data_IF_432135794379
#
_entry.id   IF_432135794379
#
_cell.length_a   1.000
_cell.length_b   1.000
_cell.length_c   1.000
_cell.angle_alpha   90.00
_cell.angle_beta   90.00
_cell.angle_gamma   90.00
#
_symmetry.space_group_name_H-M   'P 1'
#
loop_
_entity.id
_entity.type
_entity.pdbx_description
1 polymer ?
#
# COMPACT_ATOMS: atom_id res chain seq x y z
N UNK A 1 4.15 -59.90 -45.53
CA UNK A 1 3.61 -59.98 -44.02
C UNK A 1 4.24 -59.75 -42.94
N UNK A 2 4.68 -58.07 -42.12
CA UNK A 2 5.25 -58.34 -41.01
C UNK A 2 4.91 -57.05 -40.50
N UNK A 3 3.84 -56.88 -39.37
CA UNK A 3 3.39 -55.50 -39.09
C UNK A 3 4.44 -55.50 -37.61
N UNK A 4 4.98 -54.34 -37.62
CA UNK A 4 5.59 -53.46 -36.46
C UNK A 4 4.78 -52.96 -36.16
N UNK A 5 4.29 -53.74 -34.68
CA UNK A 5 3.74 -52.69 -33.44
C UNK A 5 4.67 -51.82 -33.21
N UNK A 6 4.37 -50.43 -33.58
CA UNK A 6 5.05 -49.23 -32.73
C UNK A 6 3.66 -48.83 -31.77
N UNK A 7 4.06 -49.36 -30.33
CA UNK A 7 3.61 -48.58 -28.68
C UNK A 7 3.96 -47.04 -28.88
N UNK A 8 3.27 -46.18 -29.14
CA UNK A 8 3.40 -44.73 -28.88
C UNK A 8 2.78 -44.49 -27.48
N UNK A 9 3.94 -44.26 -26.35
CA UNK A 9 3.50 -43.85 -25.24
C UNK A 9 3.45 -42.65 -24.80
N UNK A 10 2.19 -42.03 -24.83
CA UNK A 10 1.87 -40.77 -25.04
C UNK A 10 1.78 -40.10 -23.22
N UNK A 11 3.27 -39.47 -23.20
CA UNK A 11 2.98 -38.51 -21.92
C UNK A 11 1.93 -37.74 -21.85
N UNK A 12 0.75 -38.28 -20.72
CA UNK A 12 -0.12 -37.29 -20.25
C UNK A 12 0.79 -35.96 -19.56
N UNK A 13 0.75 -35.01 -20.18
CA UNK A 13 0.85 -33.94 -19.35
C UNK A 13 -0.28 -33.35 -18.82
N UNK A 14 -0.68 -33.64 -17.80
CA UNK A 14 -1.33 -32.66 -16.67
C UNK A 14 -1.28 -31.48 -16.66
N UNK A 15 -1.41 -30.72 -17.60
CA UNK A 15 -1.44 -29.25 -17.26
C UNK A 15 -2.48 -28.88 -15.84
N UNK A 16 -1.91 -28.47 -14.69
CA UNK A 16 -2.39 -28.17 -13.90
C UNK A 16 -3.46 -26.77 -13.83
N UNK A 17 -3.97 -26.62 -14.76
CA UNK A 17 -4.95 -25.37 -14.36
C UNK A 17 -5.28 -24.77 -13.03
N UNK A 18 -4.54 -23.89 -13.17
CA UNK A 18 -4.78 -23.20 -11.75
C UNK A 18 -6.41 -23.17 -11.71
N UNK A 19 -7.35 -23.89 -11.06
CA UNK A 19 -8.92 -23.42 -10.31
C UNK A 19 -8.82 -21.80 -10.78
N UNK A 20 -9.61 -21.12 -11.37
CA UNK A 20 -10.00 -20.04 -11.00
C UNK A 20 -10.69 -19.99 -9.97
N UNK A 21 -10.56 -18.81 -9.80
CA UNK A 21 -11.18 -18.39 -7.71
C UNK A 21 -12.70 -18.43 -8.85
N UNK A 22 -13.74 -18.33 -7.75
CA UNK A 22 -15.34 -18.36 -7.68
C UNK A 22 -15.29 -17.16 -6.61
N UNK A 23 -16.03 -15.88 -7.04
CA UNK A 23 -15.94 -14.66 -6.06
C UNK A 23 -17.53 -14.83 -5.92
N UNK A 24 -18.39 -14.99 -4.99
CA UNK A 24 -19.74 -14.77 -4.80
C UNK A 24 -20.03 -13.46 -3.71
N UNK A 25 -20.96 -12.80 -4.16
CA UNK A 25 -21.11 -11.41 -3.48
C UNK A 25 -22.82 -11.60 -3.22
N UNK A 26 -22.92 -11.36 -2.13
CA UNK A 26 -24.70 -11.17 -1.48
C UNK A 26 -24.96 -10.00 -0.94
N UNK A 27 -25.45 -9.05 -1.18
CA UNK A 27 -25.66 -7.65 -1.25
C UNK A 27 -27.34 -7.43 -0.35
N UNK A 28 -26.78 -7.65 1.08
CA UNK A 28 -28.40 -7.62 2.06
C UNK A 28 -28.01 -5.81 2.37
N UNK A 29 -29.72 -5.24 3.26
CA UNK A 29 -29.84 -4.04 3.53
C UNK A 29 -28.30 -3.54 4.45
N UNK A 30 -27.72 -3.69 5.42
CA UNK A 30 -26.81 -3.47 6.46
C UNK A 30 -25.70 -4.35 6.00
N UNK A 31 -25.36 -5.57 5.85
CA UNK A 31 -24.03 -5.75 5.48
C UNK A 31 -24.12 -6.85 3.86
N UNK A 32 -22.44 -6.83 3.20
CA UNK A 32 -22.59 -7.52 2.43
C UNK A 32 -21.50 -8.71 2.69
N UNK A 33 -22.13 -9.81 2.07
CA UNK A 33 -21.41 -11.27 1.90
C UNK A 33 -20.71 -11.28 0.72
N UNK A 34 -19.69 -11.85 1.31
CA UNK A 34 -18.62 -12.52 0.14
C UNK A 34 -18.75 -13.81 0.66
N UNK A 35 -17.92 -14.69 -0.59
CA UNK A 35 -17.53 -16.30 -0.47
C UNK A 35 -16.72 -16.30 -1.49
N UNK A 36 -15.22 -16.80 -1.19
CA UNK A 36 -14.51 -17.11 -1.90
C UNK A 36 -13.90 -18.45 -2.21
N UNK A 37 -13.98 -18.80 -3.32
CA UNK A 37 -13.76 -20.65 -3.93
C UNK A 37 -12.47 -20.66 -4.65
N UNK A 38 -11.74 -21.26 -4.06
CA UNK A 38 -9.76 -21.73 -4.83
C UNK A 38 -9.57 -22.99 -4.64
N UNK A 39 -10.05 -24.15 -5.40
CA UNK A 39 -9.32 -25.46 -4.73
C UNK A 39 -7.67 -25.26 -4.87
N UNK A 40 -7.48 -25.77 -4.24
CA UNK A 40 -7.46 -27.40 -2.80
C UNK A 40 -8.33 -26.69 -1.85
N UNK A 41 -8.55 -25.07 -1.40
CA UNK A 41 -8.68 -24.05 -0.50
C UNK A 41 -10.10 -24.47 0.23
N UNK A 42 -10.60 -24.54 1.26
CA UNK A 42 -11.91 -24.50 1.81
C UNK A 42 -12.57 -23.80 1.45
N UNK A 43 -13.78 -23.10 1.25
CA UNK A 43 -14.40 -21.60 1.23
C UNK A 43 -14.08 -20.70 1.98
N UNK A 44 -13.87 -19.62 2.09
CA UNK A 44 -13.55 -18.64 2.52
C UNK A 44 -14.68 -18.00 2.41
N UNK A 45 -16.00 -17.60 4.00
CA UNK A 45 -17.22 -16.87 3.52
C UNK A 45 -17.05 -15.48 4.77
N UNK A 46 -17.53 -14.74 4.78
CA UNK A 46 -17.38 -13.35 5.81
C UNK A 46 -18.26 -12.21 5.55
N UNK A 47 -18.58 -11.54 6.75
CA UNK A 47 -19.84 -10.17 5.81
C UNK A 47 -19.21 -8.70 6.39
N UNK A 48 -18.97 -7.86 5.87
CA UNK A 48 -18.85 -6.62 5.47
C UNK A 48 -20.17 -5.98 5.84
N UNK A 49 -19.80 -4.67 7.10
CA UNK A 49 -20.43 -3.71 7.01
C UNK A 49 -20.77 -2.75 6.25
N UNK A 50 -22.12 -2.57 5.58
CA UNK A 50 -22.23 -1.40 4.37
C UNK A 50 -22.21 0.22 4.40
N UNK A 51 -22.05 0.44 6.08
CA UNK A 51 -21.87 1.65 6.06
C UNK A 51 -20.42 1.88 6.47
N UNK A 52 -19.13 0.72 6.53
CA UNK A 52 -18.33 0.61 6.54
C UNK A 52 -17.58 0.46 5.35
N UNK A 53 -18.03 0.03 4.66
CA UNK A 53 -17.77 -0.22 2.64
C UNK A 53 -18.20 1.30 2.46
N UNK A 54 -19.61 2.16 2.24
CA UNK A 54 -19.53 2.88 2.29
C UNK A 54 -18.65 4.39 2.66
N UNK A 55 -18.08 3.95 4.33
CA UNK A 55 -17.20 5.13 4.77
C UNK A 55 -16.04 5.45 4.20
N UNK A 56 -15.55 4.07 3.78
CA UNK A 56 -13.97 3.96 3.48
C UNK A 56 -13.83 3.54 1.62
N UNK A 57 -14.92 3.74 1.10
CA UNK A 57 -15.58 3.32 -0.43
C UNK A 57 -15.42 4.98 -1.12
N UNK A 58 -15.78 5.62 -0.17
CA UNK A 58 -15.61 7.48 -0.89
C UNK A 58 -14.20 7.28 0.22
N UNK A 59 -13.50 8.65 -0.55
CA UNK A 59 -12.18 9.53 -0.29
C UNK A 59 -10.63 8.84 0.00
N UNK A 60 -10.31 8.78 -0.93
CA UNK A 60 -8.86 9.16 -1.54
C UNK A 60 -9.32 9.79 -2.71
N UNK A 61 -9.45 10.80 -2.34
CA UNK A 61 -9.14 12.42 -3.60
C UNK A 61 -7.68 12.28 -4.47
N UNK A 62 -7.57 11.16 -5.70
CA UNK A 62 -6.40 11.47 -6.22
C UNK A 62 -5.71 12.63 -6.14
N UNK A 63 -4.59 12.54 -5.55
CA UNK A 63 -3.18 13.35 -5.52
C UNK A 63 -3.34 14.38 -6.77
N UNK A 64 -3.30 15.44 -6.12
CA UNK A 64 -3.07 16.53 -7.10
C UNK A 64 -1.96 17.73 -6.74
N UNK A 65 -0.75 17.62 -7.84
CA UNK A 65 -0.14 18.72 -7.04
C UNK A 65 -0.06 19.83 -7.25
N UNK A 66 -1.16 20.73 -8.07
CA UNK A 66 -1.97 21.48 -8.54
C UNK A 66 -2.65 22.21 -7.19
N UNK A 67 -3.40 21.39 -6.64
CA UNK A 67 -4.59 21.31 -5.36
C UNK A 67 -3.52 21.68 -4.21
N UNK A 68 -2.70 20.89 -4.39
CA UNK A 68 -1.46 21.16 -3.10
C UNK A 68 -0.64 22.34 -3.05
N UNK A 69 -0.42 22.57 -4.42
CA UNK A 69 0.21 24.03 -4.53
C UNK A 69 -0.83 25.04 -4.29
N UNK A 70 -2.33 24.98 -4.68
CA UNK A 70 -3.53 26.31 -4.39
C UNK A 70 -3.04 26.07 -2.62
N UNK A 71 -3.27 25.12 -2.12
CA UNK A 71 -3.77 25.23 -0.50
C UNK A 71 -2.74 25.49 0.39
N UNK A 72 -1.45 25.40 -0.32
CA UNK A 72 -0.22 25.61 0.09
C UNK A 72 0.13 27.41 0.25
N UNK A 73 -0.13 28.01 -1.23
CA UNK A 73 -0.45 29.14 -1.62
C UNK A 73 -1.13 30.30 -0.76
N UNK A 74 -2.56 29.24 -0.15
CA UNK A 74 -3.56 30.16 0.53
C UNK A 74 -3.13 30.23 1.95
N UNK A 75 -2.66 29.36 2.36
CA UNK A 75 -1.94 29.23 3.64
C UNK A 75 -0.58 30.00 4.04
N UNK A 76 0.27 29.59 3.25
CA UNK A 76 1.41 31.06 3.38
C UNK A 76 1.18 32.33 3.22
N UNK A 77 0.22 32.44 2.17
CA UNK A 77 -0.78 34.09 2.53
C UNK A 77 -1.26 34.20 3.51
N UNK A 78 -2.09 33.41 3.98
CA UNK A 78 -2.16 33.93 5.58
C UNK A 78 -1.31 34.23 6.71
N UNK A 79 -0.46 33.35 6.45
CA UNK A 79 0.59 33.69 7.23
C UNK A 79 1.52 34.53 6.75
N UNK A 80 1.92 35.41 5.50
CA UNK A 80 2.41 36.53 5.14
C UNK A 80 1.61 38.04 5.54
N UNK A 81 0.47 38.16 5.65
CA UNK A 81 -0.57 38.58 6.31
C UNK A 81 -0.14 39.12 7.60
N UNK A 82 -0.03 37.98 8.09
CA UNK A 82 0.18 38.19 9.90
C UNK A 82 1.69 38.38 10.09
N UNK A 83 2.35 38.22 9.02
CA UNK A 83 3.81 38.87 9.53
C UNK A 83 4.36 39.81 8.74
N UNK A 84 3.38 40.76 8.16
CA UNK A 84 3.22 42.26 7.73
C UNK A 84 3.99 42.96 8.58
N UNK A 85 5.04 43.45 8.48
CA UNK A 85 5.05 44.83 9.70
C UNK A 85 6.31 45.60 8.75
N UNK A 86 6.58 46.56 9.31
CA UNK A 86 7.12 48.02 8.28
C UNK A 86 8.52 47.50 7.80
N UNK A 87 8.79 48.05 6.51
CA UNK A 87 10.24 47.98 6.23
C UNK A 87 10.64 46.53 5.76
N UNK A 88 9.38 45.67 5.47
CA UNK A 88 9.47 44.08 5.22
C UNK A 88 8.46 44.22 4.04
N UNK A 89 8.93 43.34 3.37
CA UNK A 89 7.71 43.20 1.87
C UNK A 89 8.36 41.57 1.53
N UNK A 90 7.08 40.90 1.42
CA UNK A 90 6.80 39.43 1.31
C UNK A 90 6.20 39.74 -0.29
N UNK A 91 6.85 38.81 -1.36
CA UNK A 91 6.93 38.37 -2.76
C UNK A 91 6.53 37.12 -3.07
N UNK A 92 5.30 36.45 -3.72
CA UNK A 92 5.35 35.37 -3.83
C UNK A 92 5.16 35.38 -5.41
N UNK A 93 5.27 33.89 -5.93
CA UNK A 93 5.60 33.79 -7.41
C UNK A 93 4.06 33.79 -7.70
N UNK A 94 3.98 34.17 -9.17
CA UNK A 94 2.76 33.94 -9.71
C UNK A 94 2.07 32.29 -10.10
N UNK A 95 0.97 32.21 -10.07
CA UNK A 95 0.20 30.59 -10.75
C UNK A 95 0.62 30.22 -10.95
N UNK A 96 1.27 30.48 -11.92
CA UNK A 96 1.37 29.45 -13.54
C UNK A 96 3.30 29.45 -13.13
N UNK A 97 4.14 29.84 -11.97
CA UNK A 97 5.21 29.38 -11.85
C UNK A 97 5.24 28.69 -10.36
N UNK A 98 6.41 27.58 -10.56
CA UNK A 98 6.57 26.96 -9.24
C UNK A 98 6.30 27.94 -7.94
N UNK A 99 5.63 27.80 -6.75
CA UNK A 99 5.39 28.11 -5.87
C UNK A 99 6.76 28.65 -5.21
N UNK A 100 6.82 29.82 -4.95
CA UNK A 100 7.98 30.63 -4.06
C UNK A 100 7.65 31.72 -3.65
N UNK A 101 8.54 32.03 -2.28
CA UNK A 101 8.10 33.12 -1.75
C UNK A 101 9.38 33.86 -1.44
N UNK A 102 9.54 35.08 -1.55
CA UNK A 102 11.05 35.60 -1.45
C UNK A 102 10.68 36.84 -0.12
N UNK A 103 11.00 37.43 0.60
CA UNK A 103 11.14 38.25 1.49
C UNK A 103 11.89 39.26 1.14
N UNK A 104 11.85 40.51 1.74
CA UNK A 104 13.28 41.40 1.46
C UNK A 104 12.48 42.82 2.22
N UNK A 105 13.79 43.37 3.15
CA UNK A 105 13.85 44.54 3.76
C UNK A 105 14.96 44.59 3.99
N UNK A 106 15.27 46.25 4.91
CA UNK A 106 16.04 47.08 5.42
C UNK A 106 17.21 46.09 6.36
N UNK A 107 16.47 45.43 7.03
CA UNK A 107 16.90 44.56 8.29
C UNK A 107 17.07 43.28 7.83
N UNK A 108 18.33 42.64 7.73
CA UNK A 108 18.86 41.34 7.49
C UNK A 108 18.19 39.97 8.35
N UNK A 109 18.66 40.52 9.80
CA UNK A 109 17.65 39.57 11.06
C UNK A 109 16.28 39.34 10.47
N UNK A 110 15.37 40.78 10.66
CA UNK A 110 13.74 40.74 10.48
C UNK A 110 13.67 40.14 8.38
N UNK A 111 14.60 40.05 7.87
CA UNK A 111 13.81 39.11 6.72
C UNK A 111 14.31 37.51 6.61
N UNK A 112 15.87 37.18 7.28
CA UNK A 112 15.70 35.85 8.06
C UNK A 112 14.50 35.32 8.63
N UNK A 113 13.88 35.83 9.63
CA UNK A 113 13.27 35.86 10.66
C UNK A 113 12.01 34.93 10.40
N UNK A 114 11.36 36.33 9.14
CA UNK A 114 10.21 35.93 8.29
C UNK A 114 10.82 34.86 7.07
N UNK A 115 11.36 35.00 6.57
CA UNK A 115 11.46 34.69 5.67
C UNK A 115 11.26 32.73 6.53
N UNK A 116 11.88 32.06 7.36
CA UNK A 116 12.14 30.97 8.37
C UNK A 116 10.44 30.67 8.76
N UNK A 117 10.18 31.64 9.35
CA UNK A 117 8.52 31.45 9.36
C UNK A 117 7.50 30.83 8.46
N UNK A 118 7.81 31.83 7.25
CA UNK A 118 7.32 31.46 5.98
C UNK A 118 7.30 29.72 5.18
N UNK A 119 8.82 29.34 5.74
CA UNK A 119 9.19 27.85 5.09
C UNK A 119 7.88 27.25 5.86
N UNK A 120 8.84 27.74 7.29
CA UNK A 120 7.69 26.68 8.27
C UNK A 120 5.98 26.46 7.76
N UNK A 121 5.54 28.01 7.84
CA UNK A 121 4.21 27.65 7.12
C UNK A 121 3.78 27.08 6.14
N UNK A 122 4.73 26.94 4.98
CA UNK A 122 5.04 26.43 3.92
C UNK A 122 4.93 24.89 4.27
N UNK A 123 5.78 23.95 4.58
CA UNK A 123 6.10 23.15 5.02
C UNK A 123 4.81 22.06 5.87
N UNK A 124 4.49 23.34 6.78
CA UNK A 124 3.05 22.67 7.53
C UNK A 124 1.72 22.59 6.97
N UNK A 125 1.57 23.28 5.74
CA UNK A 125 0.48 23.38 4.74
C UNK A 125 0.69 22.15 3.99
N UNK A 126 1.72 21.91 3.34
CA UNK A 126 1.91 21.00 2.49
C UNK A 126 1.81 19.44 3.47
N UNK A 127 2.17 19.50 4.23
CA UNK A 127 1.92 18.26 5.57
C UNK A 127 0.76 18.00 5.91
N UNK A 128 0.13 18.88 6.25
CA UNK A 128 -1.46 19.38 6.58
C UNK A 128 -2.17 18.95 5.53
N UNK A 129 -1.81 19.13 4.33
CA UNK A 129 -2.91 18.71 2.72
C UNK A 129 -2.06 17.24 3.05
N UNK A 130 -0.80 17.24 2.85
CA UNK A 130 -1.13 15.29 2.70
C UNK A 130 -1.71 14.44 3.68
N UNK A 131 -1.89 14.62 5.13
CA UNK A 131 -2.13 14.11 6.16
C UNK A 131 -4.03 14.34 6.16
N UNK A 132 -4.05 15.11 5.68
CA UNK A 132 -6.26 15.27 5.77
C UNK A 132 -6.13 14.62 4.41
N UNK A 133 -5.81 14.47 3.02
CA UNK A 133 -5.99 13.28 2.23
C UNK A 133 -5.69 12.11 2.22
N UNK A 134 -4.85 11.66 3.62
CA UNK A 134 -4.33 10.15 3.21
C UNK A 134 -3.08 10.07 2.32
N UNK A 135 -2.48 10.65 2.36
CA UNK A 135 -1.07 10.70 1.38
C UNK A 135 0.54 10.85 2.73
N UNK A 136 0.99 10.39 2.31
CA UNK A 136 2.58 10.45 2.77
C UNK A 136 3.71 11.20 2.08
N UNK A 137 4.53 11.36 2.34
CA UNK A 137 6.02 12.19 1.39
C UNK A 137 6.58 11.00 1.98
N UNK A 138 7.22 10.38 0.86
CA UNK A 138 7.92 9.45 0.96
C UNK A 138 10.01 9.72 0.45
N UNK A 139 10.45 9.65 0.96
CA UNK A 139 12.21 9.51 0.42
C UNK A 139 12.44 8.20 0.14
N UNK A 140 13.18 8.35 -1.30
CA UNK A 140 13.90 7.13 -1.50
C UNK A 140 15.37 7.23 -0.72
N UNK A 141 15.92 5.92 -0.89
CA UNK A 141 17.53 5.63 -0.82
C UNK A 141 18.70 6.86 -1.34
N UNK A 142 18.23 7.73 -2.46
CA UNK A 142 18.63 8.41 -2.78
C UNK A 142 18.32 9.57 -2.70
N UNK A 143 17.27 9.94 -1.74
CA UNK A 143 16.99 11.28 -1.38
C UNK A 143 15.80 12.17 -2.23
N UNK A 144 15.47 11.17 -3.28
CA UNK A 144 14.45 11.81 -4.01
C UNK A 144 12.85 11.63 -3.22
N UNK A 145 11.93 12.70 -3.32
CA UNK A 145 10.47 12.51 -2.79
C UNK A 145 9.57 12.94 -3.90
N UNK A 146 8.89 11.08 -3.10
CA UNK A 146 7.24 10.92 -3.83
C UNK A 146 6.47 10.98 -2.87
N UNK A 147 5.19 11.32 -3.52
CA UNK A 147 3.79 11.00 -2.78
C UNK A 147 3.28 9.54 -3.01
N UNK A 148 2.65 9.09 -1.58
CA UNK A 148 1.67 7.91 -2.11
C UNK A 148 0.87 7.59 -0.77
N UNK A 149 0.05 7.08 -1.22
CA UNK A 149 -1.26 6.74 -0.12
C UNK A 149 -0.68 6.72 1.04
N UNK A 150 -1.23 6.99 2.35
CA UNK A 150 -0.44 6.74 3.55
C UNK A 150 -0.88 5.04 4.23
N UNK A 151 -0.55 4.50 3.24
CA UNK A 151 -0.72 3.00 3.50
C UNK A 151 -1.11 2.46 5.22
N UNK A 152 -0.20 2.94 5.74
CA UNK A 152 0.11 2.89 7.28
C UNK A 152 -0.85 3.22 7.73
N UNK A 153 -1.83 4.44 7.92
CA UNK A 153 -2.85 4.75 8.36
C UNK A 153 -4.57 4.06 7.79
N UNK A 154 -4.47 3.96 6.65
CA UNK A 154 -5.40 3.29 5.82
C UNK A 154 -5.32 2.11 6.28
N UNK A 155 -4.25 1.10 6.76
CA UNK A 155 -4.04 -0.52 7.27
C UNK A 155 -4.79 0.03 8.16
N UNK A 156 -4.28 0.52 9.21
CA UNK A 156 -5.01 1.09 10.71
C UNK A 156 -6.39 0.98 10.60
N UNK A 157 -6.89 1.88 9.83
CA UNK A 157 -8.38 2.45 9.87
C UNK A 157 -9.00 1.30 9.34
N UNK A 158 -8.41 0.22 8.01
CA UNK A 158 -9.61 -0.39 7.34
C UNK A 158 -9.74 -1.77 8.50
N UNK A 159 -8.50 -2.18 9.60
CA UNK A 159 -8.63 -2.84 10.27
C UNK A 159 -9.78 -3.52 11.05
N UNK A 160 -10.77 -2.19 11.69
CA UNK A 160 -12.07 -3.47 12.67
C UNK A 160 -13.05 -3.82 11.25
N UNK A 161 -13.17 -3.24 10.35
CA UNK A 161 -13.57 -3.92 9.09
C UNK A 161 -13.30 -4.72 8.60
N UNK A 162 -12.48 -5.22 8.87
CA UNK A 162 -11.87 -6.67 8.13
C UNK A 162 -11.37 -7.13 9.42
N UNK A 163 -12.18 -7.45 10.52
CA UNK A 163 -12.06 -8.19 11.95
C UNK A 163 -12.96 -9.56 11.27
N UNK A 164 -13.95 -9.51 10.61
CA UNK A 164 -15.01 -10.61 10.11
C UNK A 164 -14.45 -11.60 9.59
N UNK A 165 -12.91 -11.10 8.56
CA UNK A 165 -11.97 -11.77 7.23
C UNK A 165 -11.02 -12.87 8.34
N UNK A 166 -10.18 -12.22 9.28
CA UNK A 166 -9.25 -12.48 10.32
C UNK A 166 -9.81 -13.55 11.08
N UNK A 167 -11.19 -13.68 11.32
CA UNK A 167 -11.82 -14.61 12.23
C UNK A 167 -12.20 -15.74 11.23
N UNK A 168 -12.81 -15.45 10.35
CA UNK A 168 -13.14 -16.67 8.97
C UNK A 168 -11.46 -17.32 8.26
N UNK A 169 -10.32 -16.57 8.69
CA UNK A 169 -9.14 -17.20 8.69
C UNK A 169 -8.59 -18.46 9.77
N UNK A 170 -8.98 -17.63 10.72
CA UNK A 170 -8.77 -18.49 11.97
C UNK A 170 -9.67 -19.61 12.31
N UNK A 171 -10.70 -19.38 12.24
CA UNK A 171 -12.04 -20.65 12.03
C UNK A 171 -11.56 -21.48 11.28
N UNK A 172 -10.98 -21.44 9.93
CA UNK A 172 -10.33 -22.25 8.74
C UNK A 172 -9.23 -23.12 9.19
N UNK A 173 -8.10 -22.05 9.76
CA UNK A 173 -6.46 -22.72 9.66
C UNK A 173 -6.39 -22.70 11.14
N UNK A 174 -6.98 -22.22 12.04
CA UNK A 174 -6.31 -21.84 13.29
C UNK A 174 -5.39 -21.35 13.53
N UNK A 175 -4.78 -20.53 15.03
CA UNK A 175 -3.77 -19.84 15.18
C UNK A 175 -2.48 -19.82 15.52
N UNK A 176 -2.34 -21.12 15.54
CA UNK A 176 -1.23 -21.77 16.56
C UNK A 176 0.12 -21.51 15.24
N UNK A 177 -0.13 -21.73 14.05
CA UNK A 177 0.90 -21.92 13.09
C UNK A 177 0.69 -20.11 12.35
N UNK A 178 1.84 -19.63 12.78
CA UNK A 178 1.38 -18.33 12.01
C UNK A 178 2.10 -18.47 10.59
N UNK A 179 2.89 -19.19 10.30
CA UNK A 179 3.60 -19.64 8.89
C UNK A 179 2.01 -19.93 7.89
N UNK A 180 1.41 -20.94 8.72
CA UNK A 180 0.77 -21.20 8.04
C UNK A 180 -0.29 -20.72 7.43
N UNK A 181 -0.90 -19.96 8.15
CA UNK A 181 -2.43 -19.07 7.89
C UNK A 181 -1.58 -17.63 7.12
N UNK A 182 -0.43 -17.12 7.65
CA UNK A 182 0.30 -16.21 6.67
C UNK A 182 0.17 -16.56 5.17
N UNK A 183 0.70 -18.31 4.71
CA UNK A 183 0.47 -18.80 3.46
C UNK A 183 -0.86 -18.81 2.89
N UNK A 184 -1.77 -19.18 3.68
CA UNK A 184 -3.25 -19.18 3.39
C UNK A 184 -3.18 -17.55 2.81
N UNK A 185 -3.45 -16.88 3.90
CA UNK A 185 -3.62 -15.28 3.18
C UNK A 185 -3.14 -14.76 2.40
N UNK A 186 -1.70 -14.68 2.17
CA UNK A 186 -1.36 -14.62 0.96
C UNK A 186 -1.73 -15.42 -0.26
N UNK A 187 -1.86 -16.50 -0.35
CA UNK A 187 -2.37 -17.33 -1.02
C UNK A 187 -3.96 -16.81 -1.56
N UNK A 188 -4.77 -16.44 -1.22
CA UNK A 188 -5.97 -15.75 -1.06
C UNK A 188 -6.14 -14.35 -1.96
N UNK A 189 -5.04 -13.27 -1.05
CA UNK A 189 -5.18 -12.25 -1.79
C UNK A 189 -4.20 -12.38 -3.28
N UNK A 190 -3.67 -12.83 -3.31
CA UNK A 190 -3.23 -14.09 -5.05
C UNK A 190 -3.82 -14.02 -6.28
N UNK A 191 -4.96 -14.23 -5.22
CA UNK A 191 -5.93 -14.78 -6.31
C UNK A 191 -7.12 -12.83 -6.28
N UNK A 192 -6.91 -12.32 -5.84
CA UNK A 192 -7.53 -11.33 -5.98
C UNK A 192 -7.37 -10.86 -7.39
N UNK A 193 -7.74 -10.16 -8.51
CA UNK A 193 -7.27 -9.92 -9.62
C UNK A 193 -6.17 -8.82 -9.76
N UNK A 194 -4.82 -8.45 -9.98
CA UNK A 194 -4.02 -7.47 -10.11
C UNK A 194 -4.70 -6.21 -11.23
N UNK A 195 -4.53 -4.92 -10.80
CA UNK A 195 -5.12 -3.70 -11.72
C UNK A 195 -3.90 -3.10 -11.53
N UNK A 196 -3.75 -2.49 -12.55
CA UNK A 196 -2.32 -1.91 -13.11
C UNK A 196 -2.01 -0.47 -12.65
N UNK A 197 -0.90 -0.33 -11.79
CA UNK A 197 -0.63 1.05 -11.62
C UNK A 197 0.12 1.42 -12.66
N UNK A 198 -0.02 2.43 -13.03
CA UNK A 198 1.05 3.14 -13.92
C UNK A 198 2.07 3.68 -12.46
N UNK A 199 3.15 3.63 -13.30
CA UNK A 199 4.31 4.00 -12.48
C UNK A 199 4.12 4.65 -11.10
N UNK A 200 4.57 4.62 -10.29
CA UNK A 200 4.41 5.12 -8.82
C UNK A 200 4.77 6.31 -8.55
N UNK A 201 5.79 6.74 -8.98
CA UNK A 201 6.79 8.20 -9.31
C UNK A 201 5.74 9.17 -9.99
N UNK A 202 4.66 8.86 -11.11
CA UNK A 202 4.58 9.34 -11.98
C UNK A 202 2.48 9.44 -11.41
N UNK A 203 2.41 8.13 -11.20
CA UNK A 203 1.18 8.31 -10.94
C UNK A 203 0.41 8.49 -9.30
N UNK A 204 1.39 8.99 -8.62
CA UNK A 204 1.27 9.21 -7.26
C UNK A 204 -0.18 8.52 -6.39
N UNK A 205 0.01 7.17 -6.90
CA UNK A 205 -1.09 5.98 -6.63
C UNK A 205 -2.11 6.18 -7.10
N UNK A 206 -2.20 6.43 -8.38
CA UNK A 206 -3.21 6.55 -9.34
C UNK A 206 -3.51 4.70 -9.27
N UNK A 207 -4.55 4.12 -8.80
CA UNK A 207 -5.17 2.70 -9.41
C UNK A 207 -4.88 2.00 -7.62
N UNK A 208 -4.48 2.64 -6.60
CA UNK A 208 -4.53 2.07 -5.28
C UNK A 208 -6.23 2.23 -4.58
N UNK A 209 -6.18 0.71 -3.94
CA UNK A 209 -8.14 0.60 -3.46
C UNK A 209 -7.80 0.70 -2.07
N UNK A 210 -7.99 0.85 -1.33
CA UNK A 210 -8.17 0.72 0.25
C UNK A 210 -8.99 -0.98 0.37
N UNK A 211 -8.77 -1.20 1.08
CA UNK A 211 -9.09 -2.89 1.13
C UNK A 211 -10.07 -3.33 1.23
N UNK A 212 -11.12 -2.05 2.00
CA UNK A 212 -12.66 -2.46 2.00
C UNK A 212 -13.20 -2.51 0.11
N UNK A 213 -12.50 -1.34 -0.71
CA UNK A 213 -12.98 -0.98 -1.55
C UNK A 213 -12.53 -2.21 -2.93
N UNK A 214 -11.32 -2.42 -2.46
CA UNK A 214 -10.47 -3.46 -3.17
C UNK A 214 -11.10 -4.99 -2.86
N UNK A 215 -11.92 -5.45 -2.32
CA UNK A 215 -12.76 -6.55 -1.80
C UNK A 215 -14.31 -6.40 -2.53
N UNK A 216 -14.33 -4.99 -2.66
CA UNK A 216 -15.90 -4.73 -2.86
C UNK A 216 -16.31 -4.90 -4.87
N UNK A 217 -14.79 -4.30 -5.07
CA UNK A 217 -14.61 -4.45 -6.91
C UNK A 217 -14.17 -5.44 -7.27
N UNK A 218 -12.87 -6.41 -6.71
CA UNK A 218 -12.49 -7.46 -6.75
C UNK A 218 -11.28 -7.01 -7.43
N UNK A 219 -10.40 -6.05 -6.91
CA UNK A 219 -9.35 -6.15 -7.49
C UNK A 219 -8.35 -4.69 -7.22
N UNK A 220 -7.21 -4.77 -7.55
CA UNK A 220 -6.17 -3.75 -6.62
C UNK A 220 -4.80 -3.75 -7.07
N UNK A 221 -4.14 -3.07 -7.05
CA UNK A 221 -2.48 -2.94 -7.33
C UNK A 221 -1.58 -4.00 -6.37
N UNK A 222 -0.24 -3.45 -6.35
CA UNK A 222 0.56 -4.46 -5.56
C UNK A 222 0.59 -3.60 -4.13
N UNK A 223 0.28 -2.06 -4.10
CA UNK A 223 -0.42 -1.44 -2.34
C UNK A 223 -1.43 -2.01 -1.58
N UNK A 224 -2.59 -2.21 -2.92
CA UNK A 224 -3.64 -2.10 -2.14
C UNK A 224 -3.77 -3.94 -1.26
N UNK A 225 -2.88 -4.86 -2.26
CA UNK A 225 -2.95 -6.04 -1.70
C UNK A 225 -2.27 -6.10 -0.51
N UNK A 226 -1.08 -5.45 -0.70
CA UNK A 226 -0.23 -5.55 0.55
C UNK A 226 -0.81 -5.07 1.74
N UNK A 227 -1.32 -4.25 1.54
CA UNK A 227 -2.09 -3.26 2.85
C UNK A 227 -3.47 -4.39 3.34
N UNK A 228 -3.87 -5.08 2.50
CA UNK A 228 -4.89 -5.88 2.88
C UNK A 228 -4.63 -7.27 3.72
N UNK A 229 -3.39 -7.80 2.74
CA UNK A 229 -2.87 -8.86 3.55
C UNK A 229 -2.11 -8.54 4.70
N UNK A 230 -1.70 -7.26 5.15
CA UNK A 230 -1.08 -6.66 6.12
C UNK A 230 -1.87 -6.42 7.24
N UNK A 231 -3.09 -5.71 6.85
CA UNK A 231 -4.43 -5.36 7.49
C UNK A 231 -5.23 -6.86 8.52
N UNK A 232 -4.98 -7.99 7.64
CA UNK A 232 -5.74 -9.08 8.10
C UNK A 232 -4.76 -9.96 8.68
N UNK A 233 -3.21 -9.79 8.57
CA UNK A 233 -2.47 -10.57 9.36
C UNK A 233 -2.28 -10.04 10.80
N UNK A 234 -2.04 -8.95 10.84
CA UNK A 234 -2.21 -8.34 12.53
C UNK A 234 -3.31 -8.17 13.07
N UNK A 235 -4.75 -8.42 12.29
CA UNK A 235 -5.58 -8.53 13.11
C UNK A 235 -5.55 -9.59 13.96
N UNK A 236 -5.25 -10.68 13.03
CA UNK A 236 -5.19 -11.89 14.17
C UNK A 236 -3.67 -11.95 14.96
N UNK A 237 -2.37 -11.38 14.57
CA UNK A 237 -1.65 -10.97 15.44
C UNK A 237 -1.31 -9.76 15.99
N UNK A 238 -1.22 -9.18 16.48
CA UNK A 238 -1.88 -7.58 16.75
C UNK A 238 -0.41 -7.17 17.20
N UNK A 239 0.27 -8.26 17.81
CA UNK A 239 1.81 -8.03 18.82
C UNK A 239 3.03 -8.48 17.65
N UNK A 240 2.73 -8.60 16.55
CA UNK A 240 3.69 -9.15 15.75
C UNK A 240 4.23 -8.16 14.96
N UNK A 241 5.35 -7.53 14.48
CA UNK A 241 5.78 -6.29 13.51
C UNK A 241 5.51 -6.77 12.68
N UNK A 242 4.59 -5.68 11.46
CA UNK A 242 4.99 -5.88 10.15
C UNK A 242 5.37 -4.20 9.13
N UNK A 243 5.50 -4.60 8.13
CA UNK A 243 5.74 -3.28 7.32
C UNK A 243 5.71 -3.44 5.77
N UNK A 244 5.74 -2.36 5.15
CA UNK A 244 6.14 -2.80 3.57
C UNK A 244 7.30 -2.58 3.10
N UNK A 245 7.75 -3.34 2.26
CA UNK A 245 8.79 -2.63 1.77
C UNK A 245 8.70 -1.98 -0.08
N UNK A 246 9.38 -1.05 -0.04
CA UNK A 246 8.95 -0.25 -1.98
C UNK A 246 9.90 -0.21 -2.86
N UNK A 247 9.56 -0.93 -3.41
CA UNK A 247 10.63 -0.88 -4.83
C UNK A 247 9.69 0.38 -5.76
N UNK A 248 10.74 0.93 -6.51
CA UNK A 248 10.76 1.65 -7.79
C UNK A 248 9.20 1.26 -8.32
N UNK A 249 8.60 0.30 -9.01
CA UNK A 249 7.37 -0.17 -9.17
C UNK A 249 6.46 -1.74 -9.01
N UNK A 250 7.05 -2.04 -7.63
CA UNK A 250 6.68 -2.81 -6.67
C UNK A 250 6.29 -2.34 -5.26
N UNK A 251 5.47 -2.88 -4.61
CA UNK A 251 5.59 -3.56 -3.33
C UNK A 251 5.32 -4.67 -2.22
N UNK A 252 5.91 -5.47 -1.10
CA UNK A 252 5.77 -6.68 -0.91
C UNK A 252 5.76 -5.84 0.81
N UNK A 253 5.30 -6.98 1.00
CA UNK A 253 5.34 -7.03 2.72
C UNK A 253 6.39 -7.21 3.25
N UNK A 254 7.17 -6.80 4.47
CA UNK A 254 7.61 -7.50 5.51
C UNK A 254 7.28 -7.90 7.07
N UNK A 255 6.80 -9.21 7.12
CA UNK A 255 6.01 -9.88 8.17
C UNK A 255 7.26 -10.24 9.40
N UNK A 256 6.92 -10.23 10.99
CA UNK A 256 7.82 -10.67 11.98
C UNK A 256 7.02 -12.46 11.64
N UNK A 257 7.72 -12.99 11.03
CA UNK A 257 7.32 -14.53 10.85
C UNK A 257 8.38 -15.56 10.55
N UNK A 258 8.89 -16.21 11.55
CA UNK A 258 9.84 -16.61 11.26
C UNK A 258 10.73 -17.61 10.17
N UNK A 259 11.58 -16.98 9.23
CA UNK A 259 12.15 -17.99 8.06
C UNK A 259 12.49 -18.68 8.18
N UNK A 260 12.36 -20.04 7.07
CA UNK A 260 13.01 -21.22 6.89
C UNK A 260 14.07 -20.66 6.11
N UNK A 261 15.02 -22.38 6.12
CA UNK A 261 16.29 -22.02 5.38
C UNK A 261 16.02 -21.41 3.73
N UNK A 262 16.71 -20.99 3.08
CA UNK A 262 16.89 -20.56 1.98
C UNK A 262 15.78 -18.71 1.39
N UNK A 263 14.73 -18.68 2.54
CA UNK A 263 14.02 -18.21 2.34
C UNK A 263 14.56 -16.65 2.59
N UNK A 264 13.75 -15.56 1.55
CA UNK A 264 14.19 -14.31 1.52
C UNK A 264 13.86 -13.34 2.60
N UNK A 265 14.73 -12.31 3.29
CA UNK A 265 14.11 -12.18 4.62
C UNK A 265 15.22 -10.52 4.22
N UNK A 266 13.92 -9.72 5.02
CA UNK A 266 15.27 -8.15 5.46
C UNK A 266 15.43 -8.25 6.73
N UNK A 267 16.28 -6.85 7.42
CA UNK A 267 16.25 -6.48 8.29
C UNK A 267 16.24 -5.12 8.16
N UNK A 268 15.09 -4.63 9.04
CA UNK A 268 14.80 -3.07 9.29
C UNK A 268 14.58 -3.34 10.92
N UNK A 269 15.35 -1.99 11.10
CA UNK A 269 15.49 -1.51 12.70
C UNK A 269 16.02 -2.63 13.49
N UNK A 270 17.10 -3.46 12.97
CA UNK A 270 17.37 -4.72 13.89
C UNK A 270 16.44 -5.77 14.04
N UNK A 271 14.96 -5.60 13.42
CA UNK A 271 14.60 -6.86 13.21
C UNK A 271 14.47 -7.48 11.66
N UNK A 272 14.78 -8.83 11.89
CA UNK A 272 14.61 -10.12 10.88
C UNK A 272 12.94 -10.27 10.68
N UNK A 273 12.77 -9.63 9.20
CA UNK A 273 11.06 -9.99 8.40
C UNK A 273 11.05 -11.07 7.36
N UNK A 274 10.59 -11.68 7.23
CA UNK A 274 10.21 -12.58 6.15
C UNK A 274 9.76 -11.77 5.82
N UNK A 275 10.36 -11.75 4.03
CA UNK A 275 9.63 -11.21 2.88
C UNK A 275 8.63 -11.54 2.23
N UNK A 276 7.09 -11.33 2.25
CA UNK A 276 5.83 -12.19 1.91
C UNK A 276 5.83 -11.06 0.12
N UNK A 277 5.46 -11.82 -1.15
CA UNK A 277 4.24 -11.19 -1.86
C UNK A 277 3.26 -11.64 -2.13
N UNK A 278 2.13 -10.99 -1.77
CA UNK A 278 0.80 -11.13 -1.86
C UNK A 278 0.06 -10.34 -3.19
N UNK A 279 0.72 -10.34 -3.96
CA UNK A 279 0.38 -9.57 -5.41
C UNK A 279 -0.38 -10.46 -6.17
N UNK A 280 0.13 -11.65 -6.64
CA UNK A 280 0.00 -12.59 -7.87
C UNK A 280 0.04 -11.87 -8.84
N UNK A 281 -0.76 -12.20 -10.01
CA UNK A 281 -0.73 -13.47 -10.01
C UNK A 281 -0.21 -14.82 -10.04
N UNK A 282 1.08 -14.71 -10.61
CA UNK A 282 2.00 -16.02 -10.44
C UNK A 282 2.19 -16.38 -8.90
N UNK A 283 1.77 -17.92 -8.80
CA UNK A 283 1.66 -17.74 -6.77
C UNK A 283 3.27 -17.95 -6.26
N UNK A 284 3.32 -17.17 -5.23
CA UNK A 284 4.37 -16.65 -5.03
C UNK A 284 4.43 -17.44 -3.11
N UNK A 285 5.44 -18.34 -3.39
CA UNK A 285 5.51 -18.95 -1.85
C UNK A 285 5.86 -17.63 -0.38
N UNK A 286 5.84 -18.22 0.43
CA UNK A 286 6.63 -17.24 1.61
C UNK A 286 8.05 -17.42 1.19
N UNK A 287 8.59 -15.84 1.86
CA UNK A 287 10.11 -15.90 1.66
C UNK A 287 10.89 -16.08 0.13
N UNK A 288 10.01 -16.06 -1.26
CA UNK A 288 10.36 -16.06 -2.61
C UNK A 288 9.97 -14.44 -3.47
N UNK A 289 10.50 -14.29 -4.04
CA UNK A 289 10.41 -13.00 -4.99
C UNK A 289 11.05 -13.09 -6.44
N UNK A 290 10.73 -12.38 -7.13
CA UNK A 290 10.74 -12.29 -8.46
C UNK A 290 12.69 -11.58 -8.36
N UNK A 291 13.24 -12.28 -9.37
CA UNK A 291 14.61 -11.91 -9.19
C UNK A 291 15.15 -10.53 -9.31
N UNK A 292 14.33 -9.45 -10.17
CA UNK A 292 14.22 -8.34 -9.76
C UNK A 292 14.70 -7.64 -8.62
N UNK A 293 13.76 -7.99 -7.48
CA UNK A 293 13.32 -7.50 -6.67
C UNK A 293 14.27 -7.93 -5.56
N UNK A 294 14.75 -9.46 -5.71
CA UNK A 294 15.54 -9.44 -4.23
C UNK A 294 17.15 -8.60 -4.93
N UNK A 295 17.37 -8.30 -6.21
CA UNK A 295 18.51 -7.86 -6.60
C UNK A 295 18.63 -6.30 -5.37
N UNK A 296 16.88 -5.80 -5.61
CA UNK A 296 16.56 -4.30 -4.91
C UNK A 296 17.37 -4.19 -3.33
N UNK A 297 16.48 -5.50 -3.00
CA UNK A 297 16.60 -6.36 -1.76
C UNK A 297 18.36 -6.18 -1.36
N UNK A 298 18.89 -6.71 -1.62
CA UNK A 298 20.39 -7.20 -1.94
C UNK A 298 21.25 -5.74 -1.51
N UNK A 299 20.79 -5.19 -2.85
CA UNK A 299 21.60 -3.75 -2.57
C UNK A 299 21.20 -2.83 -1.88
N UNK A 300 19.54 -2.95 -0.92
CA UNK A 300 19.25 -1.74 -0.33
C UNK A 300 19.10 -0.75 -0.90
N UNK A 301 18.05 -1.01 -1.89
CA UNK A 301 17.91 -0.14 -3.19
C UNK A 301 16.02 -0.06 -2.97
N UNK A 302 15.87 -0.03 -1.68
CA UNK A 302 14.56 -0.22 -1.25
C UNK A 302 14.12 1.10 -0.21
N UNK A 303 12.86 1.80 0.15
CA UNK A 303 12.69 2.28 1.59
C UNK A 303 11.32 1.75 1.99
N UNK A 304 10.33 2.07 3.20
CA UNK A 304 9.59 0.99 4.22
C UNK A 304 9.19 2.04 4.96
N UNK A 305 7.82 1.40 5.34
CA UNK A 305 7.31 1.73 6.71
C UNK A 305 7.08 0.43 7.22
N UNK A 306 7.22 0.16 8.62
CA UNK A 306 6.82 0.00 9.76
C UNK A 306 5.16 -0.13 10.05
N UNK A 307 4.50 -0.72 10.42
CA UNK A 307 3.49 -0.54 11.39
C UNK A 307 2.78 -1.08 12.50
#
# INVERSE_FOLDING_TARGET
MLKILFVLNSLLWSSLLSAAIDVQKTIAKTTTEFRYQWPPEPELSFQLDNTAIKAQSGSTRRYSTELADQHIRHQVLLAAVKLQQRGIRVQMSPKNLPFRVTVRGNEASQVDQVQQQLQLAQQQAYDNYLKRDFYYLMKSPTGEQFVIPDHVRVMQQSRPALQSISNAFVDLYGKNNIRQISGKISDWVQQIPYQDLSNRQASAGSGYSAPLKLLVEHGGDCDSKAVLYAAVLQNIFPKNSIGIVYFPDHAVVAAQIPPLEHELTVTLQGITYLVVDPTGPAPTKLGTLAQKYQTYLTNRQFTYRLF
#
